data_IF_601285714095
#
_entry.id   IF_601285714095
#
_cell.length_a   1.000
_cell.length_b   1.000
_cell.length_c   1.000
_cell.angle_alpha   90.00
_cell.angle_beta   90.00
_cell.angle_gamma   90.00
#
_symmetry.space_group_name_H-M   'P 1'
#
loop_
_entity.id
_entity.type
_entity.pdbx_description
1 polymer ?
#
# COMPACT_ATOMS: atom_id res chain seq x y z
N UNK A 1 9.41 9.60 14.18
CA UNK A 1 8.22 9.36 13.48
C UNK A 1 7.89 10.38 12.46
N UNK A 2 8.05 11.74 12.50
CA UNK A 2 7.29 12.48 11.84
C UNK A 2 8.46 13.21 10.50
N UNK A 3 9.80 12.81 11.14
CA UNK A 3 10.61 12.67 9.81
C UNK A 3 10.88 11.36 9.03
N UNK A 4 9.71 10.59 9.53
CA UNK A 4 9.77 9.13 8.81
C UNK A 4 8.50 8.59 7.80
N UNK A 5 7.70 9.39 8.15
CA UNK A 5 6.21 9.42 7.26
C UNK A 5 5.85 10.37 6.20
N UNK A 6 4.91 9.82 5.15
CA UNK A 6 4.31 10.63 4.47
C UNK A 6 2.99 11.04 4.76
N UNK A 7 1.74 11.24 4.15
CA UNK A 7 0.50 11.64 4.32
C UNK A 7 0.11 11.17 5.55
N UNK A 8 -0.23 9.94 5.61
CA UNK A 8 -0.47 9.07 6.77
C UNK A 8 0.82 8.82 7.87
N UNK A 9 0.05 8.38 9.00
CA UNK A 9 0.74 8.10 10.36
C UNK A 9 1.36 6.42 10.11
N UNK A 10 2.38 6.26 9.83
CA UNK A 10 2.59 4.92 9.53
C UNK A 10 2.01 3.53 10.77
N UNK A 11 2.16 4.32 12.17
CA UNK A 11 1.80 3.27 13.39
C UNK A 11 0.16 3.54 13.74
N UNK A 12 0.01 4.17 13.17
CA UNK A 12 -1.40 4.07 13.03
C UNK A 12 -2.38 3.40 12.01
N UNK A 13 -1.74 3.59 11.02
CA UNK A 13 -2.03 2.41 10.02
C UNK A 13 -1.82 1.22 9.98
N UNK A 14 -0.62 0.63 10.81
CA UNK A 14 -0.05 -0.47 10.89
C UNK A 14 -0.87 -1.30 12.13
N UNK A 15 -1.10 -0.39 13.07
CA UNK A 15 -2.10 -0.54 13.94
C UNK A 15 -3.57 -1.29 13.74
N UNK A 16 -3.97 0.01 12.72
CA UNK A 16 -5.68 -0.39 12.08
C UNK A 16 -5.56 -1.62 11.24
N UNK A 17 -4.84 -1.87 9.90
CA UNK A 17 -4.58 -2.83 9.38
C UNK A 17 -4.25 -4.34 10.02
N UNK A 18 -3.51 -3.81 11.01
CA UNK A 18 -3.19 -5.20 12.11
C UNK A 18 -4.20 -5.90 12.86
N UNK A 19 -5.20 -4.91 13.21
CA UNK A 19 -6.39 -5.58 13.67
C UNK A 19 -7.05 -6.67 13.28
N UNK A 20 -7.27 -6.50 11.31
CA UNK A 20 -7.69 -7.17 11.03
C UNK A 20 -6.92 -8.38 10.34
N UNK A 21 -5.77 -8.74 10.47
CA UNK A 21 -5.11 -9.42 9.86
C UNK A 21 -4.59 -10.54 11.09
N UNK A 22 -4.77 -11.26 10.79
CA UNK A 22 -3.54 -13.10 12.09
C UNK A 22 -2.70 -13.01 11.78
N UNK A 23 -1.72 -11.94 12.28
CA UNK A 23 -0.45 -12.10 12.35
C UNK A 23 0.25 -13.01 13.48
N UNK A 24 0.89 -13.98 12.96
CA UNK A 24 1.84 -15.14 14.02
C UNK A 24 2.93 -14.75 13.72
N UNK A 25 3.38 -15.40 15.02
CA UNK A 25 4.93 -15.65 15.12
C UNK A 25 6.08 -16.22 13.71
N UNK A 26 6.85 -16.07 13.07
CA UNK A 26 7.50 -16.52 12.10
C UNK A 26 6.85 -16.28 11.07
N UNK A 27 5.82 -15.82 10.70
CA UNK A 27 5.50 -15.50 9.27
C UNK A 27 6.34 -15.03 8.74
N UNK A 28 6.07 -14.75 7.27
CA UNK A 28 6.82 -13.92 6.23
C UNK A 28 6.46 -12.90 6.32
N UNK A 29 6.25 -11.54 6.18
CA UNK A 29 5.50 -10.59 5.79
C UNK A 29 6.27 -9.62 4.76
N UNK A 30 5.84 -9.38 3.53
CA UNK A 30 6.25 -8.32 2.31
C UNK A 30 5.45 -7.19 3.11
N UNK A 31 6.44 -5.96 3.54
CA UNK A 31 5.69 -4.69 4.06
C UNK A 31 6.61 -3.71 2.97
N UNK A 32 5.77 -3.30 1.73
CA UNK A 32 5.53 -3.23 0.08
C UNK A 32 5.39 -1.86 0.58
N UNK A 33 6.28 -0.40 -0.19
CA UNK A 33 5.53 0.70 -0.14
C UNK A 33 6.50 0.97 1.52
N UNK A 34 7.70 0.20 2.25
CA UNK A 34 7.44 0.36 3.85
C UNK A 34 8.05 2.09 3.92
N UNK A 35 8.26 2.91 2.98
CA UNK A 35 9.22 4.02 3.40
C UNK A 35 9.92 3.78 3.94
N UNK A 36 10.32 4.52 5.36
CA UNK A 36 11.59 4.28 6.18
C UNK A 36 11.27 3.35 7.48
N UNK A 37 10.80 2.19 6.58
CA UNK A 37 10.36 1.08 7.42
C UNK A 37 10.34 1.12 8.94
N UNK A 38 9.44 2.28 9.31
CA UNK A 38 8.44 2.60 10.82
C UNK A 38 7.72 1.22 10.86
N UNK A 39 7.18 0.71 10.08
CA UNK A 39 5.86 0.13 9.80
C UNK A 39 6.53 -1.42 10.02
N UNK A 40 7.76 -1.86 9.34
CA UNK A 40 8.15 -3.23 9.20
C UNK A 40 8.86 -3.28 10.59
N UNK A 41 9.49 -2.27 11.03
CA UNK A 41 10.16 -2.54 12.71
C UNK A 41 9.17 -2.57 14.01
N UNK A 42 7.66 -2.09 13.46
CA UNK A 42 6.35 -2.22 14.39
C UNK A 42 5.96 -3.88 14.25
N UNK A 43 5.89 -4.18 12.86
CA UNK A 43 5.17 -5.25 12.34
C UNK A 43 5.85 -6.84 13.41
N UNK A 44 7.35 -6.85 13.10
CA UNK A 44 8.37 -7.68 14.01
C UNK A 44 8.05 -7.21 15.35
N UNK A 45 8.04 -5.76 16.21
CA UNK A 45 8.19 -6.13 17.54
C UNK A 45 7.09 -6.65 18.21
N UNK A 46 5.49 -5.92 17.58
CA UNK A 46 4.61 -6.49 17.82
C UNK A 46 4.19 -7.96 18.13
N UNK A 47 4.28 -8.62 16.62
CA UNK A 47 3.98 -9.53 16.48
C UNK A 47 4.77 -11.05 15.81
N UNK A 48 6.44 -10.72 15.88
CA UNK A 48 7.20 -11.61 15.59
C UNK A 48 7.48 -12.08 14.40
N UNK A 49 7.14 -11.34 13.37
CA UNK A 49 7.34 -11.93 12.13
C UNK A 49 8.44 -11.61 11.36
N UNK A 50 8.73 -11.96 10.72
CA UNK A 50 10.19 -11.87 9.58
C UNK A 50 9.76 -10.75 8.72
N UNK A 51 9.99 -9.86 8.79
CA UNK A 51 9.57 -8.52 7.72
C UNK A 51 10.56 -8.13 6.44
N UNK A 52 9.68 -8.22 5.24
CA UNK A 52 10.63 -7.77 4.07
C UNK A 52 10.49 -6.27 3.65
N UNK A 53 10.98 -5.60 4.07
CA UNK A 53 10.97 -3.94 4.11
C UNK A 53 11.37 -3.77 2.49
N UNK A 54 10.44 -3.29 1.50
CA UNK A 54 10.67 -3.21 0.29
C UNK A 54 9.98 -1.58 0.08
N UNK A 55 11.17 -0.96 -0.32
CA UNK A 55 10.63 0.46 -1.29
C UNK A 55 11.53 0.82 -2.31
N UNK A 56 10.76 1.86 -3.09
CA UNK A 56 11.38 2.41 -4.17
C UNK A 56 12.34 3.68 -4.46
N UNK A 57 11.98 4.69 -2.96
CA UNK A 57 12.47 6.04 -3.02
C UNK A 57 13.49 5.52 -1.85
N UNK A 58 12.83 4.97 -1.30
CA UNK A 58 14.36 4.40 0.33
C UNK A 58 15.03 3.27 -0.03
N UNK A 59 16.66 3.81 -0.29
CA UNK A 59 17.74 2.36 -0.01
C UNK A 59 17.43 1.88 0.77
N UNK A 60 17.88 0.44 0.34
CA UNK A 60 18.79 -0.68 0.85
C UNK A 60 19.43 -0.22 2.61
N UNK A 61 20.45 0.42 2.02
CA UNK A 61 21.46 0.99 2.85
C UNK A 61 20.73 1.99 3.93
N UNK A 62 20.04 2.93 3.42
CA UNK A 62 19.42 3.53 4.80
C UNK A 62 18.48 3.09 5.50
N UNK A 63 17.33 2.06 5.19
CA UNK A 63 16.37 1.26 6.03
C UNK A 63 17.32 0.26 6.84
N UNK A 64 18.22 -0.60 6.24
CA UNK A 64 19.22 -1.02 6.69
C UNK A 64 20.02 -0.93 7.80
N UNK A 65 20.28 0.63 7.80
CA UNK A 65 20.58 1.06 9.43
C UNK A 65 19.83 1.65 10.18
N UNK A 66 18.40 2.08 9.86
CA UNK A 66 17.68 2.09 10.59
C UNK A 66 16.89 0.75 11.29
N UNK A 67 16.81 -0.16 10.86
CA UNK A 67 16.75 -1.69 11.05
C UNK A 67 17.98 -1.75 12.24
N UNK A 68 19.00 -1.91 11.76
CA UNK A 68 20.14 -1.71 12.92
C UNK A 68 20.18 -1.35 14.19
N UNK A 69 19.61 0.11 13.62
CA UNK A 69 19.21 1.37 14.95
C UNK A 69 18.56 0.61 16.26
N UNK A 70 17.62 0.25 15.55
CA UNK A 70 16.56 -0.44 16.23
C UNK A 70 16.60 -1.95 16.87
N UNK A 71 17.91 -2.59 16.17
CA UNK A 71 18.44 -3.70 16.72
C UNK A 71 16.98 -4.84 16.36
N UNK A 72 17.01 -5.27 15.34
CA UNK A 72 16.12 -5.93 14.64
C UNK A 72 16.38 -6.47 13.43
N UNK A 73 17.46 -6.40 12.83
CA UNK A 73 18.28 -6.73 11.96
C UNK A 73 17.99 -8.45 11.55
N UNK A 74 18.22 -8.68 12.28
CA UNK A 74 18.20 -10.88 12.08
C UNK A 74 16.97 -10.99 11.26
N UNK A 75 15.48 -10.20 11.50
CA UNK A 75 14.15 -10.27 11.22
C UNK A 75 13.67 -9.11 10.03
N UNK A 76 14.36 -8.35 10.05
CA UNK A 76 13.37 -7.07 9.14
C UNK A 76 14.63 -7.39 8.10
N UNK A 77 14.28 -7.34 6.99
CA UNK A 77 14.97 -7.55 6.25
C UNK A 77 15.06 -6.16 4.27
N UNK A 78 15.57 -5.10 5.12
CA UNK A 78 15.68 -3.75 3.85
C UNK A 78 15.71 -4.40 2.28
N UNK A 79 14.89 -4.29 1.42
CA UNK A 79 14.82 -4.43 0.03
C UNK A 79 14.86 -2.77 -0.62
N UNK A 80 15.94 -2.68 -1.60
CA UNK A 80 14.99 -1.84 -3.13
C UNK A 80 14.67 -2.17 -3.91
N UNK A 81 13.79 -1.86 -4.12
CA UNK A 81 12.89 -2.58 -5.65
C UNK A 81 11.27 -1.55 -5.61
N UNK A 82 11.41 -1.77 -7.07
CA UNK A 82 9.74 -1.28 -7.58
C UNK A 82 8.55 -2.24 -7.54
N UNK A 83 7.62 -1.54 -6.80
CA UNK A 83 6.77 -2.83 -6.86
C UNK A 83 5.92 -3.31 -7.52
N UNK A 84 6.36 -2.97 -8.75
CA UNK A 84 6.03 -3.46 -10.35
C UNK A 84 7.01 -4.93 -10.90
N UNK A 85 8.19 -4.85 -9.91
CA UNK A 85 9.53 -5.75 -10.33
C UNK A 85 10.09 -6.11 -9.01
N UNK A 86 9.41 -7.01 -8.45
CA UNK A 86 9.43 -7.67 -6.48
C UNK A 86 10.52 -9.07 -7.19
N UNK A 87 11.39 -8.59 -5.98
CA UNK A 87 12.53 -9.91 -6.62
C UNK A 87 12.13 -11.31 -5.59
N UNK A 88 11.07 -11.31 -5.36
CA UNK A 88 11.02 -12.72 -4.31
C UNK A 88 10.46 -13.82 -5.53
N UNK A 89 10.53 -15.17 -5.03
CA UNK A 89 9.68 -16.05 -5.34
C UNK A 89 8.22 -16.67 -5.36
N UNK A 90 7.60 -16.92 -5.80
CA UNK A 90 6.15 -17.07 -6.13
C UNK A 90 6.16 -17.88 -4.57
N UNK A 91 4.47 -17.78 -4.04
CA UNK A 91 3.95 -18.02 -3.08
C UNK A 91 5.10 -18.10 -1.93
N UNK A 92 5.83 -16.98 -1.66
CA UNK A 92 7.58 -16.81 -0.63
C UNK A 92 6.52 -16.42 0.78
N UNK A 93 5.70 -15.20 0.70
CA UNK A 93 4.72 -14.17 1.73
C UNK A 93 3.71 -15.17 2.29
N UNK A 94 3.62 -15.17 3.71
CA UNK A 94 2.48 -15.62 4.39
C UNK A 94 1.47 -14.58 3.99
N UNK A 95 1.72 -13.10 4.41
CA UNK A 95 0.67 -12.04 4.35
C UNK A 95 1.55 -10.88 3.70
N UNK A 96 1.25 -9.76 3.05
CA UNK A 96 1.86 -8.40 1.99
C UNK A 96 0.61 -7.81 2.69
N UNK A 97 1.29 -6.18 3.17
CA UNK A 97 1.17 -5.59 4.02
C UNK A 97 1.76 -4.10 3.20
N UNK A 98 0.53 -3.33 2.50
CA UNK A 98 0.87 -1.73 1.87
C UNK A 98 0.74 -0.86 2.77
N UNK A 99 0.86 0.37 3.15
CA UNK A 99 0.70 1.10 4.10
C UNK A 99 0.62 2.61 3.48
N UNK A 100 -0.22 3.36 3.08
CA UNK A 100 -0.25 4.64 2.06
C UNK A 100 0.69 4.65 0.77
N UNK A 101 0.56 3.58 0.43
CA UNK A 101 1.53 3.23 -0.95
C UNK A 101 0.60 2.62 -1.67
N UNK A 102 -0.28 1.55 -1.64
CA UNK A 102 -0.58 0.91 -2.75
C UNK A 102 -1.74 1.75 -3.74
N UNK A 103 -2.15 2.68 -3.81
CA UNK A 103 -3.12 3.36 -4.25
C UNK A 103 -2.27 3.67 -5.95
N UNK A 104 -0.96 4.21 -5.66
CA UNK A 104 0.26 4.55 -7.28
C UNK A 104 0.32 3.52 -7.47
N UNK A 105 0.20 2.45 -7.63
CA UNK A 105 0.33 1.07 -8.46
C UNK A 105 -0.81 0.34 -8.78
N UNK A 106 -1.88 0.27 -7.21
CA UNK A 106 -2.69 -1.01 -7.45
C UNK A 106 -4.02 -0.66 -8.10
N UNK A 107 -3.81 0.19 -8.54
CA UNK A 107 -5.20 0.64 -9.48
C UNK A 107 -5.04 0.05 -10.91
N UNK A 108 -3.82 -0.29 -11.00
CA UNK A 108 -3.77 -0.87 -12.59
C UNK A 108 -4.68 -2.36 -12.50
N UNK A 109 -5.49 -2.84 -13.63
CA UNK A 109 -6.44 -3.83 -13.27
C UNK A 109 -5.84 -5.52 -13.37
N UNK A 110 -4.30 -5.20 -13.50
CA UNK A 110 -3.26 -6.57 -14.01
C UNK A 110 -2.69 -6.61 -12.42
N UNK A 111 -2.40 -5.37 -11.78
CA UNK A 111 -1.42 -4.89 -10.94
C UNK A 111 -1.92 -6.81 -9.88
N UNK A 112 -3.06 -6.74 -9.14
CA UNK A 112 -3.30 -7.52 -8.27
C UNK A 112 -3.05 -8.74 -8.65
N UNK A 113 -3.33 -9.69 -9.78
CA UNK A 113 -2.72 -10.72 -10.44
C UNK A 113 -1.34 -11.08 -9.99
N UNK A 114 -0.16 -10.10 -10.40
CA UNK A 114 1.02 -9.96 -10.18
C UNK A 114 1.15 -10.06 -8.55
N UNK A 115 0.69 -9.34 -8.03
CA UNK A 115 1.29 -9.23 -6.53
C UNK A 115 0.56 -10.65 -5.83
N UNK A 116 -0.63 -11.16 -6.21
CA UNK A 116 -1.00 -12.39 -5.51
C UNK A 116 -0.07 -13.22 -5.74
N UNK A 117 1.00 -13.37 -6.62
CA UNK A 117 1.81 -14.86 -7.08
C UNK A 117 2.72 -14.89 -5.82
N UNK A 118 3.07 -13.68 -5.24
CA UNK A 118 3.88 -13.81 -3.85
C UNK A 118 3.52 -14.30 -3.01
N UNK A 119 1.86 -14.16 -2.51
CA UNK A 119 1.52 -14.45 -1.19
C UNK A 119 0.89 -15.72 -1.50
N UNK A 120 1.47 -17.06 -0.11
CA UNK A 120 0.82 -18.10 -0.61
C UNK A 120 -0.28 -18.50 -0.85
N UNK A 121 -1.04 -19.31 -1.77
CA UNK A 121 -2.96 -19.48 -1.26
C UNK A 121 -2.85 -19.54 0.18
N UNK A 122 -3.85 -19.27 0.26
CA UNK A 122 -5.28 -19.09 1.66
C UNK A 122 -4.49 -18.08 2.72
N UNK A 123 -3.19 -17.50 2.05
CA UNK A 123 -2.44 -16.42 2.48
C UNK A 123 -3.12 -14.72 2.46
N UNK A 124 -3.05 -13.55 3.17
CA UNK A 124 -3.71 -12.47 3.21
C UNK A 124 -3.15 -11.37 2.00
N UNK A 125 -3.39 -10.46 1.66
CA UNK A 125 -3.23 -9.04 1.09
C UNK A 125 -4.36 -7.78 1.98
N UNK A 126 -3.41 -7.08 2.97
CA UNK A 126 -4.19 -5.82 3.57
C UNK A 126 -3.78 -4.91 3.12
N UNK A 127 -4.59 -3.83 2.87
CA UNK A 127 -3.98 -2.26 2.28
C UNK A 127 -4.77 -1.25 3.28
N UNK A 128 -3.98 -0.29 3.53
CA UNK A 128 -4.52 1.05 4.56
C UNK A 128 -3.60 2.15 3.78
N UNK A 129 -4.87 3.08 4.27
CA UNK A 129 -4.17 4.63 3.48
C UNK A 129 -4.84 5.45 3.29
N UNK A 130 -4.32 6.51 2.52
CA UNK A 130 -5.19 7.66 1.98
C UNK A 130 -6.28 7.35 1.19
N UNK A 131 -7.57 7.59 1.40
CA UNK A 131 -8.49 7.75 0.38
C UNK A 131 -9.76 8.31 0.26
N UNK A 132 -10.61 7.90 -0.32
CA UNK A 132 -12.42 8.48 -0.85
C UNK A 132 -13.07 7.84 0.26
N UNK A 133 -14.16 8.54 1.12
CA UNK A 133 -15.30 8.33 1.21
C UNK A 133 -16.25 8.00 0.84
N UNK A 134 -16.11 8.81 -0.42
CA UNK A 134 -17.13 8.58 -1.90
C UNK A 134 -16.35 8.88 -3.18
N UNK A 135 -16.83 8.05 -4.16
CA UNK A 135 -16.01 8.41 -5.47
C UNK A 135 -15.97 9.75 -5.84
N UNK A 136 -15.13 10.05 -6.61
CA UNK A 136 -15.34 11.43 -7.33
C UNK A 136 -15.61 10.96 -8.54
N UNK A 137 -16.15 11.14 -9.42
CA UNK A 137 -16.57 10.54 -10.54
C UNK A 137 -16.20 12.15 -11.99
N UNK A 138 -16.82 13.32 -12.15
CA UNK A 138 -16.91 14.33 -12.50
C UNK A 138 -16.25 15.76 -12.54
N UNK A 139 -16.53 15.78 -11.38
CA UNK A 139 -16.05 17.16 -10.62
C UNK A 139 -15.55 17.21 -9.47
N UNK A 140 -14.62 17.70 -9.31
CA UNK A 140 -13.47 18.53 -8.22
C UNK A 140 -14.55 19.00 -7.60
N UNK A 141 -14.74 18.24 -5.76
CA UNK A 141 -15.10 19.48 -5.02
C UNK A 141 -15.02 20.78 -4.95
N UNK A 142 -15.59 21.83 -4.60
CA UNK A 142 -14.72 23.23 -4.89
C UNK A 142 -14.16 23.09 -3.76
N UNK A 143 -14.34 22.85 -2.96
CA UNK A 143 -13.18 23.29 -1.94
C UNK A 143 -11.81 22.44 -1.67
N UNK A 144 -11.73 21.33 -2.59
CA UNK A 144 -10.49 20.30 -2.81
C UNK A 144 -9.90 21.04 -3.90
N UNK A 145 -10.46 22.09 -4.81
CA UNK A 145 -9.92 22.20 -6.40
C UNK A 145 -8.50 22.91 -6.27
N UNK A 146 -8.46 23.01 -5.47
CA UNK A 146 -6.96 24.12 -4.95
C UNK A 146 -5.71 23.15 -4.44
N UNK A 147 -6.10 22.55 -3.96
CA UNK A 147 -5.51 21.25 -3.93
C UNK A 147 -5.48 19.96 -4.47
N UNK A 148 -5.96 19.78 -5.62
CA UNK A 148 -6.33 18.02 -5.64
C UNK A 148 -5.25 18.49 -6.99
N UNK A 149 -4.39 17.69 -7.09
CA UNK A 149 -3.44 17.09 -8.33
C UNK A 149 -3.66 15.79 -9.13
N UNK A 150 -2.93 16.02 -10.44
CA UNK A 150 -3.40 14.67 -11.41
C UNK A 150 -2.93 13.40 -10.25
N UNK A 151 -2.65 13.03 -9.24
CA UNK A 151 -1.56 12.37 -8.78
C UNK A 151 -2.57 12.02 -8.54
N UNK A 152 -3.29 12.43 -7.40
CA UNK A 152 -4.49 12.24 -6.33
C UNK A 152 -5.63 11.41 -6.58
N UNK A 153 -5.85 11.13 -8.59
CA UNK A 153 -6.83 10.19 -9.05
C UNK A 153 -6.58 9.00 -8.28
N UNK A 154 -5.24 8.60 -8.15
CA UNK A 154 -5.51 7.14 -7.12
C UNK A 154 -6.02 6.98 -6.35
N UNK A 155 -6.65 7.91 -5.61
CA UNK A 155 -7.13 7.53 -4.08
C UNK A 155 -8.69 7.25 -4.81
N UNK A 156 -8.64 6.38 -4.06
CA UNK A 156 -10.24 5.33 -4.30
C UNK A 156 -11.18 5.06 -2.72
N UNK A 157 -12.66 4.85 -3.04
CA UNK A 157 -13.22 4.66 -1.60
C UNK A 157 -12.96 2.67 -1.35
N UNK A 158 -12.95 2.64 0.06
CA UNK A 158 -13.17 1.03 -0.17
C UNK A 158 -13.93 0.64 -0.74
N UNK A 159 -15.37 0.54 -1.19
CA UNK A 159 -16.13 -0.35 -1.78
C UNK A 159 -15.55 -0.20 -3.38
N UNK A 160 -14.92 0.77 -3.77
CA UNK A 160 -14.45 0.75 -5.16
C UNK A 160 -12.98 -0.63 -5.23
N UNK A 161 -12.44 -0.24 -3.88
CA UNK A 161 -11.12 -1.24 -4.21
C UNK A 161 -11.95 -2.73 -4.10
N UNK A 162 -12.58 -2.98 -3.16
CA UNK A 162 -13.39 -3.90 -2.95
C UNK A 162 -13.63 -4.63 -5.09
N UNK A 163 -14.61 -3.77 -5.27
CA UNK A 163 -15.23 -4.37 -6.82
C UNK A 163 -13.95 -4.38 -7.34
N UNK A 164 -12.84 -3.80 -6.90
CA UNK A 164 -11.98 -3.47 -8.21
C UNK A 164 -11.09 -5.14 -7.83
N UNK A 165 -10.74 -5.60 -6.43
CA UNK A 165 -10.35 -6.99 -6.69
C UNK A 165 -11.40 -8.18 -6.60
N UNK A 166 -12.53 -7.71 -6.24
CA UNK A 166 -13.69 -8.75 -6.63
C UNK A 166 -12.98 -9.18 -8.46
N UNK A 167 -13.57 -8.40 -8.85
CA UNK A 167 -13.24 -8.64 -10.70
C UNK A 167 -12.28 -9.66 -10.98
N UNK A 168 -11.17 -9.91 -9.94
CA UNK A 168 -9.76 -10.58 -10.48
C UNK A 168 -10.18 -12.27 -10.29
N UNK A 169 -11.62 -12.55 -9.01
CA UNK A 169 -11.52 -13.84 -8.64
C UNK A 169 -10.25 -14.31 -8.51
N UNK A 170 -9.43 -14.10 -7.76
CA UNK A 170 -8.56 -14.70 -7.56
C UNK A 170 -8.52 -14.08 -5.71
N UNK A 171 -9.22 -13.34 -5.13
CA UNK A 171 -9.30 -12.78 -3.68
C UNK A 171 -10.49 -12.90 -3.37
N UNK A 172 -10.94 -13.65 -2.06
CA UNK A 172 -12.17 -13.38 -1.14
C UNK A 172 -12.12 -11.97 -0.39
N UNK A 173 -12.48 -10.91 -0.08
CA UNK A 173 -12.64 -9.71 0.58
C UNK A 173 -13.44 -9.98 2.05
N UNK A 174 -12.21 -9.86 2.73
CA UNK A 174 -13.00 -10.01 4.33
C UNK A 174 -13.21 -8.93 4.50
N UNK A 175 -12.40 -7.58 4.80
CA UNK A 175 -12.91 -6.04 5.07
C UNK A 175 -12.59 -4.95 3.87
N UNK A 176 -13.63 -4.32 3.52
CA UNK A 176 -13.38 -3.28 2.84
C UNK A 176 -14.15 -1.90 3.82
N UNK A 177 -13.57 -0.90 5.12
CA UNK A 177 -13.53 0.19 5.56
C UNK A 177 -12.93 1.02 4.99
N UNK A 178 -13.42 2.22 6.35
CA UNK A 178 -13.24 3.29 6.36
C UNK A 178 -12.33 3.47 7.95
N UNK A 179 -11.18 4.56 8.04
CA UNK A 179 -11.05 4.44 9.87
C UNK A 179 -12.19 5.53 10.44
N UNK A 180 -12.33 5.16 11.21
CA UNK A 180 -13.38 6.26 12.25
C UNK A 180 -12.53 7.54 12.81
N UNK A 181 -13.16 8.59 12.28
CA UNK A 181 -12.50 10.36 12.44
C UNK A 181 -10.97 10.23 11.28
N UNK A 182 -10.78 9.91 10.31
CA UNK A 182 -9.85 9.60 9.59
C UNK A 182 -9.42 10.60 8.64
N UNK A 183 -10.42 12.07 8.23
CA UNK A 183 -9.82 12.65 7.79
C UNK A 183 -9.25 13.45 8.93
N UNK A 184 -10.18 14.07 10.59
CA UNK A 184 -9.75 14.41 11.82
C UNK A 184 -7.94 13.88 11.82
N UNK A 185 -7.83 13.01 11.68
CA UNK A 185 -6.32 11.86 12.31
C UNK A 185 -5.55 12.55 11.04
N UNK A 186 -5.91 12.41 9.87
CA UNK A 186 -4.93 12.82 8.65
C UNK A 186 -4.44 14.59 8.85
N UNK A 187 -5.93 15.29 9.45
CA UNK A 187 -5.30 17.06 9.17
C UNK A 187 -4.89 17.20 10.83
N UNK A 188 -4.58 16.21 11.59
CA UNK A 188 -4.25 16.54 13.02
C UNK A 188 -2.35 16.19 12.48
N UNK A 189 -2.39 15.10 11.91
CA UNK A 189 -0.88 14.43 11.72
C UNK A 189 -0.21 15.27 10.61
N UNK A 190 -0.94 15.72 9.38
CA UNK A 190 -0.39 16.99 8.59
C UNK A 190 0.28 17.82 9.30
N UNK A 191 -0.71 18.79 9.94
CA UNK A 191 -0.23 19.72 10.74
C UNK A 191 0.91 19.52 11.47
N UNK A 192 1.19 18.19 12.41
CA UNK A 192 2.55 17.81 12.49
C UNK A 192 3.56 18.19 11.79
N UNK A 193 3.88 17.20 10.76
CA UNK A 193 4.93 17.01 10.00
C UNK A 193 5.05 18.15 8.98
N UNK A 194 3.90 18.48 8.12
CA UNK A 194 3.99 19.47 7.11
C UNK A 194 3.10 20.53 7.39
N UNK A 195 3.53 21.62 8.54
CA UNK A 195 2.56 23.00 8.58
C UNK A 195 2.56 23.54 7.75
N UNK A 196 3.38 23.88 6.76
CA UNK A 196 3.39 24.57 5.80
C UNK A 196 3.09 24.42 4.36
N UNK A 197 2.56 23.18 4.49
CA UNK A 197 1.73 22.68 3.31
C UNK A 197 -0.14 22.86 3.63
N UNK A 198 -0.46 24.38 3.33
CA UNK A 198 -1.29 25.16 3.87
C UNK A 198 -2.52 24.57 2.90
N UNK A 199 -2.41 24.38 1.62
CA UNK A 199 -3.62 24.02 0.61
C UNK A 199 -4.20 22.69 0.99
N UNK A 200 -3.35 21.49 1.77
CA UNK A 200 -3.72 20.43 1.84
C UNK A 200 -4.87 20.34 3.47
N UNK A 201 -3.86 21.21 4.18
CA UNK A 201 -4.47 21.49 5.79
C UNK A 201 -5.67 22.15 5.38
N UNK A 202 -5.89 23.29 4.68
CA UNK A 202 -7.14 23.84 4.18
C UNK A 202 -8.25 23.02 3.46
N UNK A 203 -7.96 22.25 2.45
CA UNK A 203 -8.90 20.80 2.32
C UNK A 203 -9.00 19.96 3.16
N UNK A 204 -8.53 19.31 3.96
CA UNK A 204 -8.91 18.43 5.12
C UNK A 204 -10.18 19.36 6.05
N UNK A 205 -9.44 20.96 6.39
CA UNK A 205 -10.26 21.40 7.68
C UNK A 205 -11.88 21.98 6.54
N UNK A 206 -11.85 21.73 5.62
CA UNK A 206 -13.12 22.28 4.37
C UNK A 206 -13.84 21.36 4.22
N UNK A 207 -13.36 19.53 3.86
CA UNK A 207 -13.48 18.94 4.01
C UNK A 207 -14.63 17.96 4.71
N UNK A 208 -13.99 17.83 5.87
CA UNK A 208 -14.33 17.41 7.24
C UNK A 208 -14.55 15.77 7.41
N UNK A 209 -14.06 15.36 6.37
CA UNK A 209 -14.39 13.98 6.21
C UNK A 209 -15.76 13.11 5.08
N UNK A 210 -16.03 14.49 4.40
CA UNK A 210 -17.09 14.25 3.13
C UNK A 210 -16.49 13.61 2.05
N UNK A 211 -15.35 13.47 2.03
CA UNK A 211 -15.00 13.12 0.80
C UNK A 211 -13.24 12.23 1.13
N UNK A 212 -12.62 12.92 1.82
CA UNK A 212 -11.24 12.43 2.34
C UNK A 212 -11.08 11.79 3.85
N UNK A 213 -10.63 11.01 4.03
CA UNK A 213 -10.28 9.64 4.84
C UNK A 213 -9.44 8.63 4.88
N UNK A 214 -9.39 7.69 5.64
CA UNK A 214 -8.60 6.77 5.81
C UNK A 214 -9.17 5.19 5.23
N UNK A 215 -9.18 4.56 4.15
CA UNK A 215 -9.73 3.40 3.58
C UNK A 215 -8.84 2.08 4.07
N UNK A 216 -8.88 0.90 4.20
CA UNK A 216 -8.63 -0.27 4.30
C UNK A 216 -9.07 -1.39 3.45
N UNK A 217 -8.82 -2.47 3.28
CA UNK A 217 -8.71 -3.32 2.76
C UNK A 217 -8.05 -4.57 2.91
N UNK A 218 -8.74 -5.76 3.13
CA UNK A 218 -8.40 -7.20 3.27
C UNK A 218 -8.69 -8.00 2.56
N UNK A 219 -8.05 -8.73 1.76
CA UNK A 219 -8.34 -9.83 1.17
C UNK A 219 -7.67 -11.29 1.69
N UNK A 220 -8.42 -12.36 1.04
CA UNK A 220 -7.52 -13.68 1.46
C UNK A 220 -6.87 -14.44 -0.05
N UNK A 221 -6.02 -14.50 -0.53
CA UNK A 221 -5.93 -15.29 -2.02
C UNK A 221 -6.58 -17.34 -2.05
N UNK A 222 -7.47 -16.71 -2.78
CA UNK A 222 -7.93 -17.87 -2.87
C UNK A 222 -7.42 -19.32 -3.25
N UNK A 223 -7.41 -20.64 -2.36
CA UNK A 223 -6.60 -21.49 -2.10
C UNK A 223 -6.78 -22.54 -4.06
N UNK A 224 -7.90 -22.12 -4.57
CA UNK A 224 -7.59 -22.90 -6.00
C UNK A 224 -7.52 -21.47 -7.14
N UNK A 225 -7.25 -20.50 -6.67
CA UNK A 225 -6.91 -19.53 -7.73
C UNK A 225 -5.72 -19.77 -8.54
N UNK A 226 -6.29 -19.61 -10.14
CA UNK A 226 -5.98 -19.61 -11.03
C UNK A 226 -4.34 -18.67 -11.46
N UNK A 227 -3.40 -18.56 -10.82
CA UNK A 227 -2.83 -16.88 -11.75
C UNK A 227 -2.34 -17.30 -12.70
N UNK A 228 -3.00 -16.17 -14.20
CA UNK A 228 -2.19 -16.17 -14.79
C UNK A 228 -0.89 -15.61 -15.00
N UNK A 229 0.25 -16.70 -16.11
CA UNK A 229 1.38 -15.93 -16.52
C UNK A 229 1.17 -14.94 -16.49
N UNK A 230 1.97 -13.38 -15.70
CA UNK A 230 1.82 -12.36 -16.20
C UNK A 230 2.78 -11.68 -17.66
N UNK A 231 3.38 -12.68 -17.58
CA UNK A 231 4.30 -12.53 -19.10
C UNK A 231 3.31 -12.55 -20.56
N UNK A 232 2.26 -13.71 -19.84
CA UNK A 232 1.49 -14.28 -21.14
C UNK A 232 0.26 -13.83 -20.88
N UNK A 233 -0.10 -12.81 -19.77
CA UNK A 233 -1.09 -13.01 -19.81
C UNK A 233 -1.58 -11.02 -20.35
N UNK A 234 -0.54 -10.38 -20.80
CA UNK A 234 -0.54 -8.99 -21.50
C UNK A 234 -0.62 -9.85 -23.11
N UNK A 235 -1.52 -9.33 -23.68
CA UNK A 235 -1.76 -10.09 -25.64
C UNK A 235 -0.64 -9.09 -25.80
N UNK A 236 0.51 -9.90 -27.02
CA UNK A 236 2.07 -9.79 -27.39
C UNK A 236 1.66 -8.01 -27.61
N UNK A 237 0.31 -8.01 -28.59
CA UNK A 237 0.16 -6.94 -28.93
C UNK A 237 -0.11 -5.48 -28.23
N UNK A 238 0.00 -5.61 -27.29
CA UNK A 238 -0.01 -4.21 -26.17
C UNK A 238 1.95 -5.01 -25.28
N UNK A 239 2.41 -5.54 -25.40
CA UNK A 239 3.76 -5.59 -25.41
C UNK A 239 4.90 -4.55 -25.98
N UNK A 240 4.80 -3.23 -25.40
CA UNK A 240 5.97 -2.67 -26.26
C UNK A 240 7.16 -3.47 -26.73
N UNK A 241 7.60 -3.77 -28.11
CA UNK A 241 8.33 -4.73 -28.12
C UNK A 241 10.05 -3.49 -27.21
N UNK A 242 10.97 -4.03 -26.93
CA UNK A 242 12.12 -2.95 -26.05
C UNK A 242 12.38 -2.29 -27.60
N UNK A 243 12.81 -0.82 -27.41
CA UNK A 243 13.23 -0.04 -28.65
C UNK A 243 14.42 -0.97 -28.42
N UNK A 244 14.74 -1.83 -29.30
CA UNK A 244 16.08 -2.42 -29.54
C UNK A 244 16.71 -1.34 -30.53
N UNK A 245 18.37 -1.01 -30.00
CA UNK A 245 18.86 0.04 -30.63
C UNK A 245 18.63 -0.56 -31.96
N UNK A 246 18.28 -0.01 -33.06
CA UNK A 246 18.90 -0.13 -34.58
C UNK A 246 20.06 -1.13 -34.07
N UNK A 247 20.26 -1.92 -35.23
CA UNK A 247 22.01 -2.48 -35.58
C UNK A 247 22.50 -1.17 -35.93
N UNK A 248 23.51 -1.54 -36.27
CA UNK A 248 24.49 -0.28 -36.94
C UNK A 248 25.19 -0.27 -38.13
#
# INVERSE_FOLDING_TARGET
>A
LASNSGAANPLWMAEWLTSALDLQRGMRVLDLGCGRAASSIFLHREFGVQVWATDLWFSAAENGQRIRDAGVEDSVFPVHADARSLPFSDEFFDVIVSLDSFSYYGTDDLYLNYLARFVKPGGAIGIAGAGLMQEIDSFIPKHLGDWWTNDLWCLHSASWWRRHWERTQIMDIEIADTMPDGCQLWLDWHRLIAPDNEAEIKALEADRGEYLGYVRLVGRRLTNATLPDQILSVPTQYIKKPLLRSEP
#
